data_IF_705171181368
#
_entry.id   IF_705171181368
#
_cell.length_a   1.000
_cell.length_b   1.000
_cell.length_c   1.000
_cell.angle_alpha   90.00
_cell.angle_beta   90.00
_cell.angle_gamma   90.00
#
_symmetry.space_group_name_H-M   'P 1'
#
loop_
_entity.id
_entity.type
_entity.pdbx_description
1 polymer ?
#
# COMPACT_ATOMS: atom_id res chain seq x y z
N UNK A 1 -18.41 -18.65 -2.39
CA UNK A 1 -17.34 -18.55 -0.99
C UNK A 1 -17.46 -19.80 -0.40
N UNK A 2 -16.43 -20.35 -0.12
CA UNK A 2 -16.04 -21.44 0.43
C UNK A 2 -15.72 -21.27 2.51
N UNK A 3 -15.87 -22.57 3.18
CA UNK A 3 -15.77 -22.16 4.28
C UNK A 3 -14.51 -21.41 5.00
N UNK A 4 -13.65 -21.68 4.05
CA UNK A 4 -12.40 -21.54 3.99
C UNK A 4 -11.98 -19.88 3.59
N UNK A 5 -12.68 -19.79 2.67
CA UNK A 5 -12.46 -18.47 2.01
C UNK A 5 -13.26 -17.57 3.27
N UNK A 6 -14.09 -17.65 3.71
CA UNK A 6 -14.51 -17.00 5.09
C UNK A 6 -13.61 -16.96 6.20
N UNK A 7 -13.24 -17.94 6.41
CA UNK A 7 -12.15 -17.82 7.61
C UNK A 7 -10.73 -17.00 6.99
N UNK A 8 -10.38 -17.36 6.02
CA UNK A 8 -9.21 -16.50 5.51
C UNK A 8 -9.58 -14.70 5.49
N UNK A 9 -10.82 -14.60 4.90
CA UNK A 9 -11.37 -13.27 4.90
C UNK A 9 -11.36 -12.53 6.30
N UNK A 10 -12.15 -13.31 7.51
CA UNK A 10 -12.11 -12.55 8.73
C UNK A 10 -11.33 -12.50 9.11
N UNK A 11 -9.56 -13.47 9.29
CA UNK A 11 -8.57 -13.53 9.65
C UNK A 11 -7.74 -12.49 9.31
N UNK A 12 -7.94 -12.11 7.82
CA UNK A 12 -7.12 -11.08 7.28
C UNK A 12 -7.76 -9.20 7.85
N UNK A 13 -9.12 -9.66 8.12
CA UNK A 13 -9.80 -8.47 8.17
C UNK A 13 -9.53 -7.94 9.76
N UNK A 14 -9.17 -9.04 10.54
CA UNK A 14 -9.19 -9.00 12.41
C UNK A 14 -7.13 -8.26 12.29
N UNK A 15 -6.67 -9.01 11.32
CA UNK A 15 -5.75 -8.91 11.49
C UNK A 15 -4.99 -7.41 10.74
N UNK A 16 -6.03 -6.55 9.90
CA UNK A 16 -5.61 -5.77 9.50
C UNK A 16 -6.26 -4.49 10.23
N UNK A 17 -6.98 -4.93 11.04
CA UNK A 17 -7.87 -4.09 11.85
C UNK A 17 -6.66 -3.59 13.34
N UNK A 18 -5.79 -4.81 13.76
CA UNK A 18 -4.74 -4.60 14.72
C UNK A 18 -3.99 -3.99 13.70
N UNK A 19 -3.34 -4.23 12.86
CA UNK A 19 -2.53 -3.43 11.90
C UNK A 19 -2.84 -2.04 11.68
N UNK A 20 -4.04 -1.59 11.47
CA UNK A 20 -3.93 -0.42 11.43
C UNK A 20 -4.22 0.55 12.97
N UNK A 21 -4.61 -0.47 14.13
CA UNK A 21 -4.33 -0.09 15.65
C UNK A 21 -3.29 0.61 16.01
N UNK A 22 -2.21 0.09 15.37
CA UNK A 22 -0.68 0.06 15.48
C UNK A 22 -0.04 1.07 14.81
N UNK A 23 -0.65 1.32 13.36
CA UNK A 23 -0.69 2.65 12.67
C UNK A 23 -1.27 3.59 13.40
N UNK A 24 -2.37 3.29 13.47
CA UNK A 24 -3.43 4.86 14.58
C UNK A 24 -2.19 5.43 15.60
N UNK A 25 -1.61 4.06 16.29
CA UNK A 25 -0.62 4.70 17.71
C UNK A 25 0.40 5.34 17.10
N UNK A 26 1.33 4.24 16.15
CA UNK A 26 2.21 5.20 15.11
C UNK A 26 2.01 6.90 14.97
N UNK A 27 1.14 7.14 14.02
CA UNK A 27 0.71 8.51 14.08
C UNK A 27 0.73 9.17 15.26
N UNK A 28 -0.38 8.80 16.25
CA UNK A 28 -0.49 9.49 17.34
C UNK A 28 1.02 9.96 18.09
N UNK A 29 1.82 9.59 17.74
CA UNK A 29 3.22 9.87 18.32
C UNK A 29 4.07 10.79 17.68
N UNK A 30 3.38 11.55 16.42
CA UNK A 30 3.96 12.38 15.22
C UNK A 30 4.78 12.96 15.23
N UNK A 31 5.98 11.34 15.46
CA UNK A 31 7.23 11.04 15.11
C UNK A 31 7.73 11.30 13.88
N UNK A 32 6.77 11.48 12.41
CA UNK A 32 7.06 11.52 11.20
C UNK A 32 7.13 13.27 10.97
N UNK A 33 6.68 14.41 11.95
CA UNK A 33 6.47 15.58 11.25
C UNK A 33 7.87 15.61 12.08
N UNK A 34 8.48 17.10 11.25
CA UNK A 34 9.87 17.32 10.80
C UNK A 34 10.15 18.69 12.35
N UNK A 35 10.68 19.45 12.72
CA UNK A 35 11.18 20.52 13.87
C UNK A 35 9.95 21.59 13.47
N UNK A 36 9.78 22.16 11.83
CA UNK A 36 9.12 23.12 11.31
C UNK A 36 7.78 22.74 11.61
N UNK A 37 7.19 21.62 11.71
CA UNK A 37 6.09 21.03 11.50
C UNK A 37 5.37 20.59 12.68
N UNK A 38 6.05 20.85 13.99
CA UNK A 38 5.61 20.51 15.42
C UNK A 38 4.55 21.58 15.76
N UNK A 39 4.33 22.83 15.11
CA UNK A 39 3.74 23.46 15.58
C UNK A 39 2.41 23.99 14.77
N UNK A 40 2.42 22.79 14.08
CA UNK A 40 0.71 22.81 13.21
C UNK A 40 -0.08 22.25 14.34
N UNK A 41 -1.78 22.63 14.42
CA UNK A 41 -2.34 22.13 14.97
C UNK A 41 -2.40 19.99 14.89
N UNK A 42 -2.95 19.48 15.96
CA UNK A 42 -2.87 17.93 16.45
C UNK A 42 -4.25 17.56 15.65
N UNK A 43 -3.27 17.04 14.55
CA UNK A 43 -4.10 15.97 13.84
C UNK A 43 -5.76 15.43 14.68
N UNK A 44 -7.01 15.29 14.50
CA UNK A 44 -8.10 14.11 14.98
C UNK A 44 -7.71 12.77 14.89
N UNK A 45 -8.26 11.88 15.97
CA UNK A 45 -8.00 10.64 16.49
C UNK A 45 -8.07 9.91 15.32
N UNK A 46 -8.26 10.26 14.18
CA UNK A 46 -7.65 9.45 13.20
C UNK A 46 -8.17 7.64 12.72
N UNK A 47 -9.52 7.77 13.67
CA UNK A 47 -10.23 6.30 13.50
C UNK A 47 -10.80 5.69 12.49
N UNK A 48 -10.76 6.27 11.21
CA UNK A 48 -11.39 6.10 9.81
C UNK A 48 -9.92 4.79 9.30
N UNK A 49 -8.44 5.26 9.61
CA UNK A 49 -7.11 4.24 9.58
C UNK A 49 -7.49 2.74 10.07
N UNK A 50 -7.36 2.46 11.24
CA UNK A 50 -7.97 1.37 11.64
C UNK A 50 -8.97 0.79 10.63
N UNK A 51 -10.14 1.25 10.53
CA UNK A 51 -11.46 0.74 9.44
C UNK A 51 -11.20 0.54 7.75
N UNK A 52 -10.04 1.56 7.63
CA UNK A 52 -9.82 1.49 6.31
C UNK A 52 -8.94 0.11 5.74
N UNK A 53 -7.57 0.13 6.83
CA UNK A 53 -6.70 -1.18 7.20
C UNK A 53 -7.42 -2.29 7.33
N UNK A 54 -8.49 -2.93 7.66
CA UNK A 54 -9.59 -3.59 7.79
C UNK A 54 -10.16 -3.67 7.03
N UNK A 55 -11.10 -2.88 6.50
CA UNK A 55 -11.71 -2.88 5.09
C UNK A 55 -11.10 -3.51 3.90
N UNK A 56 -9.85 -2.92 3.86
CA UNK A 56 -9.02 -2.95 2.40
C UNK A 56 -8.11 -4.50 2.45
N UNK A 57 -7.55 -5.18 3.62
CA UNK A 57 -7.28 -6.27 4.04
C UNK A 57 -8.45 -7.35 3.77
N UNK A 58 -9.46 -7.08 4.39
CA UNK A 58 -10.78 -7.98 4.27
C UNK A 58 -11.43 -7.92 2.69
N UNK A 59 -11.42 -7.10 1.88
CA UNK A 59 -11.79 -6.97 0.83
C UNK A 59 -10.44 -7.58 -0.25
N UNK A 60 -9.23 -7.54 -0.14
CA UNK A 60 -8.67 -8.22 -0.40
C UNK A 60 -8.43 -10.23 -0.94
N UNK A 61 -8.93 -10.37 0.73
CA UNK A 61 -8.97 -11.57 0.93
C UNK A 61 -9.79 -12.06 0.37
N UNK A 62 -11.18 -11.35 0.42
CA UNK A 62 -12.30 -12.00 -0.18
C UNK A 62 -12.00 -11.96 -1.42
N UNK A 63 -11.59 -11.02 -2.02
CA UNK A 63 -11.54 -11.21 -3.53
C UNK A 63 -10.41 -12.17 -4.46
N UNK A 64 -9.52 -12.58 -3.47
CA UNK A 64 -8.46 -13.79 -4.31
C UNK A 64 -8.91 -15.01 -3.40
N UNK A 65 -9.30 -14.81 -2.40
CA UNK A 65 -9.90 -16.44 -1.79
C UNK A 65 -8.38 -17.26 -1.45
N UNK A 66 -8.46 -18.00 -0.83
CA UNK A 66 -7.82 -19.02 -0.46
C UNK A 66 -6.97 -19.86 -1.99
N UNK A 67 -7.69 -19.57 -2.84
CA UNK A 67 -6.79 -20.61 -4.08
C UNK A 67 -5.74 -19.42 -4.81
N UNK A 68 -6.08 -18.27 -4.89
CA UNK A 68 -5.01 -17.09 -5.31
C UNK A 68 -4.55 -16.15 -4.11
N UNK A 69 -4.09 -17.00 -2.85
CA UNK A 69 -3.57 -16.54 -2.06
C UNK A 69 -1.87 -15.66 -1.86
N UNK A 70 -1.26 -16.60 -2.70
CA UNK A 70 0.07 -15.71 -3.15
C UNK A 70 0.06 -13.94 -3.86
N UNK A 71 -1.09 -14.14 -4.34
CA UNK A 71 -1.04 -12.83 -4.95
C UNK A 71 -1.46 -11.31 -3.35
N UNK A 72 -2.18 -12.14 -2.31
CA UNK A 72 -1.91 -11.52 -1.53
C UNK A 72 -0.57 -10.61 -1.04
N UNK A 73 0.48 -11.49 -1.03
CA UNK A 73 1.70 -10.86 -0.56
C UNK A 73 2.06 -9.55 -1.29
N UNK A 74 2.02 -9.36 -2.35
CA UNK A 74 2.39 -8.18 -2.94
C UNK A 74 1.08 -6.70 -2.91
N UNK A 75 -0.02 -7.55 -2.45
CA UNK A 75 -1.43 -6.41 -2.62
C UNK A 75 -1.74 -6.13 -0.86
N UNK A 76 -1.15 -6.88 -0.17
CA UNK A 76 -1.83 -6.55 0.96
C UNK A 76 -0.36 -5.24 2.14
N UNK A 77 0.59 -5.08 1.56
CA UNK A 77 1.37 -4.17 1.91
C UNK A 77 0.57 -2.81 1.24
N UNK A 78 -0.18 -2.65 0.47
CA UNK A 78 -0.96 -1.62 -0.35
C UNK A 78 -2.00 -1.11 0.88
N UNK A 79 -2.75 -2.44 0.93
CA UNK A 79 -3.72 -2.17 2.49
C UNK A 79 -3.50 -1.48 3.57
N UNK A 80 -2.13 -1.71 3.85
CA UNK A 80 -1.61 -1.42 5.08
C UNK A 80 -1.03 -0.08 5.03
N UNK A 81 0.30 -0.19 4.25
CA UNK A 81 0.91 1.38 4.19
C UNK A 81 0.00 2.75 3.53
N UNK A 82 -0.89 2.13 2.96
CA UNK A 82 -1.83 3.26 1.80
C UNK A 82 -2.39 4.07 3.27
N UNK A 83 -3.84 3.50 3.86
CA UNK A 83 -4.03 4.27 4.68
C UNK A 83 -2.67 5.40 5.38
N UNK A 84 -1.36 4.57 6.17
CA UNK A 84 -0.51 5.37 6.63
C UNK A 84 -0.31 6.42 5.99
N UNK A 85 0.38 6.46 4.30
CA UNK A 85 0.90 7.11 4.24
C UNK A 85 -0.39 8.51 4.05
N UNK A 86 -1.61 8.21 3.56
CA UNK A 86 -2.34 9.22 3.39
C UNK A 86 -2.87 10.18 4.63
N UNK A 87 -2.69 9.25 5.82
CA UNK A 87 -3.42 9.93 7.10
C UNK A 87 -1.72 10.90 7.17
N UNK A 88 -0.53 10.67 6.75
CA UNK A 88 0.28 11.52 7.12
C UNK A 88 0.41 12.55 5.63
N UNK A 89 0.19 12.24 4.88
CA UNK A 89 -0.49 13.48 3.75
C UNK A 89 -1.21 14.65 4.14
N UNK A 90 -2.26 13.99 4.56
CA UNK A 90 -3.08 14.11 4.97
C UNK A 90 -3.26 15.61 6.14
N UNK A 91 -2.24 15.39 7.03
CA UNK A 91 -1.22 16.36 7.94
C UNK A 91 -0.24 16.99 7.19
N UNK A 92 0.51 16.95 6.54
CA UNK A 92 2.02 17.50 6.15
C UNK A 92 2.25 17.62 4.55
N UNK A 93 1.21 17.04 3.79
CA UNK A 93 1.29 17.08 2.62
C UNK A 93 2.63 17.11 1.82
N UNK A 94 3.15 15.91 2.58
CA UNK A 94 4.64 14.84 2.50
C UNK A 94 4.65 13.60 2.43
N UNK A 95 5.32 12.71 1.69
CA UNK A 95 5.46 11.41 1.86
C UNK A 95 7.00 11.22 2.50
N UNK A 96 6.81 10.59 3.92
CA UNK A 96 8.46 10.34 4.17
C UNK A 96 8.95 8.96 3.52
N UNK A 97 10.11 9.54 3.00
CA UNK A 97 10.76 8.78 1.93
C UNK A 97 11.16 7.31 2.66
N UNK A 98 11.41 7.27 3.73
CA UNK A 98 11.58 5.80 4.54
C UNK A 98 10.79 4.72 4.57
N UNK A 99 9.54 5.68 4.67
CA UNK A 99 7.83 4.62 4.51
C UNK A 99 8.00 4.01 3.18
N UNK A 100 8.11 4.90 2.23
CA UNK A 100 7.89 5.17 0.61
C UNK A 100 8.77 3.63 0.49
N UNK A 101 10.18 4.21 1.34
CA UNK A 101 10.79 2.70 0.46
C UNK A 101 10.76 1.69 1.42
N UNK A 102 10.34 1.68 2.53
CA UNK A 102 10.21 0.21 3.35
C UNK A 102 8.93 -0.60 2.58
N UNK A 103 8.07 0.31 2.05
CA UNK A 103 7.01 -0.24 1.61
C UNK A 103 7.04 -0.44 0.11
N UNK A 104 7.96 -0.05 -0.60
CA UNK A 104 8.58 -0.38 -1.70
C UNK A 104 9.22 -1.68 -1.81
N UNK A 105 10.14 -1.74 -0.61
CA UNK A 105 10.81 -3.42 -0.67
C UNK A 105 9.83 -4.20 0.00
N UNK A 106 8.82 -4.58 0.58
CA UNK A 106 8.23 -5.26 1.57
C UNK A 106 6.85 -5.74 -0.14
N UNK A 107 6.32 -4.39 -0.89
CA UNK A 107 5.71 -5.12 -2.24
C UNK A 107 6.89 -5.74 -3.11
N UNK A 108 8.36 -5.48 -3.17
CA UNK A 108 9.11 -6.13 -4.23
C UNK A 108 9.17 -7.85 -3.76
N UNK A 109 9.40 -7.60 -2.34
CA UNK A 109 9.72 -9.00 -1.44
C UNK A 109 8.59 -10.09 -1.44
N UNK A 110 7.17 -9.15 -1.72
CA UNK A 110 5.85 -9.98 -1.90
C UNK A 110 6.17 -10.25 -3.42
N UNK A 111 6.36 -9.60 -4.21
CA UNK A 111 5.90 -10.22 -5.42
C UNK A 111 6.98 -10.89 -6.13
N UNK A 112 8.52 -11.05 -5.54
CA UNK A 112 9.35 -12.26 -5.29
C UNK A 112 8.52 -13.55 -4.88
N UNK A 113 8.20 -13.59 -3.57
CA UNK A 113 7.99 -14.93 -3.35
C UNK A 113 6.61 -15.02 -3.65
N UNK A 114 5.43 -14.22 -4.14
CA UNK A 114 4.68 -14.80 -4.99
C UNK A 114 4.87 -15.53 -6.33
N UNK A 115 5.75 -15.20 -6.99
CA UNK A 115 6.38 -15.88 -8.19
C UNK A 115 7.15 -16.93 -8.16
N UNK A 116 7.85 -17.24 -6.58
CA UNK A 116 8.66 -18.23 -6.21
C UNK A 116 7.86 -19.39 -5.88
N UNK A 117 6.75 -19.45 -5.33
CA UNK A 117 5.56 -19.67 -4.69
C UNK A 117 4.62 -20.42 -5.89
N UNK A 118 4.22 -20.13 -6.71
CA UNK A 118 3.59 -20.17 -8.05
C UNK A 118 4.31 -21.01 -9.09
N UNK A 119 5.56 -20.24 -8.88
CA UNK A 119 6.43 -21.23 -10.55
C UNK A 119 6.17 -20.11 -11.51
N UNK A 120 5.80 -18.38 -11.29
CA UNK A 120 5.31 -18.61 -12.60
C UNK A 120 5.82 -16.80 -12.32
N UNK A 121 7.28 -16.98 -13.55
CA UNK A 121 8.06 -15.28 -13.61
C UNK A 121 7.36 -14.49 -13.94
N UNK A 122 5.87 -14.85 -14.52
CA UNK A 122 5.44 -13.58 -15.38
C UNK A 122 4.83 -12.67 -14.07
N UNK A 123 4.08 -13.09 -12.81
CA UNK A 123 4.08 -12.08 -11.96
C UNK A 123 5.20 -10.95 -11.46
N UNK A 124 6.36 -11.69 -11.46
CA UNK A 124 7.06 -10.19 -11.42
C UNK A 124 7.76 -9.82 -12.79
N UNK A 125 7.44 -9.91 -13.80
CA UNK A 125 7.91 -9.51 -14.96
C UNK A 125 6.42 -8.03 -15.08
N UNK A 126 5.35 -8.60 -14.63
CA UNK A 126 3.90 -7.96 -14.64
C UNK A 126 4.21 -6.96 -13.79
N UNK A 127 4.27 -7.10 -12.41
CA UNK A 127 5.02 -6.20 -11.44
C UNK A 127 5.87 -5.00 -11.84
N UNK A 128 6.71 -5.34 -12.48
CA UNK A 128 8.12 -4.41 -12.97
C UNK A 128 7.33 -3.99 -14.11
N UNK A 129 6.23 -4.28 -15.23
CA UNK A 129 5.69 -3.23 -16.56
C UNK A 129 5.04 -2.69 -15.70
N UNK A 130 4.26 -3.39 -14.92
CA UNK A 130 3.31 -2.52 -14.66
C UNK A 130 3.63 -1.28 -13.41
N UNK A 131 5.14 -1.10 -12.78
CA UNK A 131 5.56 0.00 -12.29
C UNK A 131 5.97 0.53 -13.23
N UNK A 132 6.58 0.30 -14.34
CA UNK A 132 7.68 1.18 -14.92
C UNK A 132 6.42 1.75 -15.86
N UNK A 133 5.11 1.55 -16.15
CA UNK A 133 4.32 2.03 -17.33
C UNK A 133 3.55 3.11 -16.33
N UNK A 134 3.35 2.74 -14.78
CA UNK A 134 2.87 3.81 -14.21
C UNK A 134 3.57 5.14 -14.01
N UNK A 135 5.09 4.63 -13.23
CA UNK A 135 6.17 5.75 -13.38
C UNK A 135 6.01 6.53 -15.01
N UNK A 136 6.14 6.11 -16.34
CA UNK A 136 6.45 6.84 -17.48
C UNK A 136 4.99 7.37 -17.28
N UNK A 137 3.99 7.27 -16.95
CA UNK A 137 2.72 8.16 -17.10
C UNK A 137 2.58 9.23 -16.16
N UNK A 138 3.23 9.15 -14.74
CA UNK A 138 3.41 10.16 -13.88
C UNK A 138 4.88 10.93 -14.62
N UNK A 139 5.29 10.34 -15.06
CA UNK A 139 6.69 11.31 -15.56
C UNK A 139 6.19 12.36 -16.46
N UNK A 140 5.18 11.74 -17.49
CA UNK A 140 4.55 12.51 -18.49
C UNK A 140 4.03 13.28 -17.97
N UNK A 141 2.92 13.39 -17.24
CA UNK A 141 2.13 14.35 -16.97
C UNK A 141 2.95 15.22 -16.02
N UNK A 142 3.98 14.84 -15.01
CA UNK A 142 4.82 15.72 -14.47
C UNK A 142 5.30 17.14 -15.64
N UNK A 143 5.93 16.47 -16.70
CA UNK A 143 6.18 17.38 -17.77
C UNK A 143 5.25 17.92 -18.71
N UNK A 144 4.07 17.68 -18.45
CA UNK A 144 2.72 18.14 -18.92
C UNK A 144 2.64 19.57 -18.21
N UNK A 145 2.62 19.00 -17.26
CA UNK A 145 1.92 20.15 -15.90
C UNK A 145 2.96 20.26 -14.81
N UNK A 146 4.36 21.31 -15.25
CA UNK A 146 5.16 21.12 -14.12
C UNK A 146 4.91 22.04 -12.36
N UNK A 147 5.00 21.44 -11.32
CA UNK A 147 4.46 21.04 -10.26
C UNK A 147 3.64 20.84 -9.80
N UNK A 148 2.38 20.36 -10.82
CA UNK A 148 0.92 20.00 -10.25
C UNK A 148 1.00 19.04 -9.30
N UNK A 149 1.84 18.13 -9.36
CA UNK A 149 2.00 16.94 -8.93
C UNK A 149 3.55 16.79 -7.72
N UNK A 150 2.91 16.14 -6.56
CA UNK A 150 4.08 16.26 -5.51
C UNK A 150 5.20 15.24 -5.94
N UNK A 151 6.45 15.47 -5.67
CA UNK A 151 7.87 14.59 -5.98
C UNK A 151 7.43 12.99 -5.34
N UNK A 152 6.63 12.97 -3.99
CA UNK A 152 6.24 12.31 -3.31
C UNK A 152 5.23 11.20 -3.91
N UNK A 153 4.22 11.83 -4.67
CA UNK A 153 3.26 11.08 -5.36
C UNK A 153 4.13 10.04 -6.57
N UNK A 154 5.23 10.81 -7.58
CA UNK A 154 6.18 10.41 -7.98
C UNK A 154 6.89 8.71 -7.55
N UNK A 155 7.32 9.08 -6.28
CA UNK A 155 7.91 7.26 -6.14
C UNK A 155 6.86 6.73 -5.85
N UNK A 156 5.53 6.60 -5.20
CA UNK A 156 4.42 6.12 -4.92
C UNK A 156 3.71 5.50 -5.88
N UNK A 157 3.51 6.28 -7.28
CA UNK A 157 2.82 5.04 -8.23
C UNK A 157 3.75 4.35 -8.73
N UNK A 158 4.63 4.22 -8.94
CA UNK A 158 5.63 2.77 -9.84
C UNK A 158 4.74 1.63 -8.27
N UNK A 159 5.43 1.73 -7.23
CA UNK A 159 4.84 0.88 -6.12
C UNK A 159 3.80 0.22 -6.27
N UNK A 160 2.47 1.21 -6.23
CA UNK A 160 1.50 0.82 -6.63
C UNK A 160 1.16 -0.23 -7.59
N UNK A 161 1.39 0.77 -8.95
CA UNK A 161 1.37 0.11 -10.19
C UNK A 161 2.36 -1.52 -10.38
N UNK A 162 3.17 -1.38 -9.88
CA UNK A 162 3.63 -2.97 -9.44
C UNK A 162 3.19 -4.21 -8.80
N UNK A 163 2.23 -3.35 -7.90
CA UNK A 163 1.55 -4.29 -7.16
C UNK A 163 0.01 -4.44 -7.57
N UNK A 164 -0.75 -3.12 -8.11
CA UNK A 164 -1.87 -3.77 -9.05
C UNK A 164 -1.38 -4.97 -10.04
N UNK A 165 -0.86 -4.65 -10.93
CA UNK A 165 -0.40 -5.28 -12.07
C UNK A 165 -0.15 -6.70 -11.82
N UNK A 166 1.12 -7.11 -10.81
CA UNK A 166 0.54 -8.57 -10.33
C UNK A 166 -0.63 -9.73 -10.90
N UNK A 167 -1.24 -8.56 -11.00
CA UNK A 167 -3.00 -9.55 -11.05
C UNK A 167 -3.43 -9.42 -12.38
N UNK A 168 -3.03 -9.07 -13.42
CA UNK A 168 -3.38 -9.18 -15.05
C UNK A 168 -3.82 -10.22 -15.41
N UNK A 169 -3.04 -11.71 -15.33
CA UNK A 169 -3.17 -12.45 -16.08
C UNK A 169 -3.71 -14.05 -15.53
N UNK A 170 -4.38 -13.81 -13.98
CA UNK A 170 -5.32 -14.92 -13.60
C UNK A 170 -6.80 -14.42 -14.49
#
# INVERSE_FOLDING_TARGET
MTGSDLILTTALTVLGAVIGLIVRWRLATLAYRRDDEVTQPSPGPRWWVPAAVAAASGLLAWRFGVDRWPLLLPTLPLAWFGPWLSAIDLDVRRLPNRLLAAHGVVVAVGVGAAALITGDLSIAIQAAVGGMVAFVVFWILDRVRPGGLGWGDGKYIPIIGAAAWARCCF
#
